data_IF_814734941912
#
_entry.id   IF_814734941912
#
_cell.length_a   1.000
_cell.length_b   1.000
_cell.length_c   1.000
_cell.angle_alpha   90.00
_cell.angle_beta   90.00
_cell.angle_gamma   90.00
#
_symmetry.space_group_name_H-M   'P 1'
#
loop_
_entity.id
_entity.type
_entity.pdbx_description
1 polymer ?
#
# COMPACT_ATOMS: atom_id res chain seq x y z
N UNK A 1 15.61 -13.25 -6.82
CA UNK A 1 14.93 -13.19 -6.27
C UNK A 1 13.66 -11.75 -6.72
N UNK A 2 12.54 -11.81 -6.57
CA UNK A 2 11.65 -10.87 -7.18
C UNK A 2 11.33 -9.80 -6.02
N UNK A 3 11.54 -9.08 -6.27
CA UNK A 3 11.00 -7.59 -5.48
C UNK A 3 9.34 -7.89 -5.15
N UNK A 4 9.18 -7.05 -4.31
CA UNK A 4 7.62 -6.98 -3.68
C UNK A 4 6.79 -6.04 -4.31
N UNK A 5 5.83 -6.15 -4.69
CA UNK A 5 5.16 -4.98 -5.74
C UNK A 5 3.80 -4.70 -4.85
N UNK A 6 4.00 -3.74 -3.92
CA UNK A 6 2.75 -2.94 -3.15
C UNK A 6 2.17 -2.28 -4.60
N UNK A 7 0.45 -2.37 -3.61
CA UNK A 7 -0.71 -1.69 -4.84
C UNK A 7 -1.63 -1.15 -3.92
N UNK A 8 -2.16 -0.09 -4.53
CA UNK A 8 -3.25 0.54 -3.35
C UNK A 8 -4.77 0.78 -4.72
N UNK A 9 -5.85 0.74 -4.40
CA UNK A 9 -7.17 0.73 -4.85
C UNK A 9 -7.33 2.47 -5.10
N UNK A 10 -7.18 2.96 -6.20
CA UNK A 10 -7.08 4.24 -6.73
C UNK A 10 -8.07 4.64 -6.93
N UNK A 11 -9.59 3.65 -7.06
CA UNK A 11 -10.65 4.54 -7.01
C UNK A 11 -11.31 5.70 -6.34
N UNK A 12 -11.93 6.52 -7.05
CA UNK A 12 -12.32 7.69 -6.24
C UNK A 12 -13.45 7.27 -4.73
N UNK A 13 -14.17 5.93 -4.99
CA UNK A 13 -14.80 5.73 -3.89
C UNK A 13 -14.29 4.25 -4.27
N UNK A 14 -13.02 3.83 -2.99
CA UNK A 14 -12.54 2.33 -3.06
C UNK A 14 -13.32 1.71 -2.62
N UNK A 15 -14.03 1.84 -1.06
CA UNK A 15 -14.63 1.07 -0.59
C UNK A 15 -16.23 0.06 -1.27
N UNK A 16 -16.51 1.22 -2.86
CA UNK A 16 -17.81 1.17 -3.43
C UNK A 16 -17.89 -0.47 -3.97
N UNK A 17 -18.77 -1.33 -3.23
CA UNK A 17 -18.98 -2.90 -3.36
C UNK A 17 -19.18 -3.20 -5.39
N UNK A 18 -19.69 -2.25 -6.04
CA UNK A 18 -20.19 -2.48 -7.19
C UNK A 18 -19.19 -1.69 -8.32
N UNK A 19 -18.06 -1.43 -7.53
CA UNK A 19 -17.03 -0.99 -8.28
C UNK A 19 -15.87 -2.09 -8.49
N UNK A 20 -15.33 -2.61 -9.54
CA UNK A 20 -14.01 -3.29 -9.84
C UNK A 20 -13.01 -2.23 -8.82
N UNK A 21 -12.23 -2.64 -8.02
CA UNK A 21 -10.38 -2.14 -8.03
C UNK A 21 -9.67 -1.81 -8.67
N UNK A 22 -9.60 -0.12 -8.85
CA UNK A 22 -8.52 0.13 -9.57
C UNK A 22 -7.05 0.07 -8.81
N UNK A 23 -6.56 -0.64 -8.92
CA UNK A 23 -5.01 -1.04 -8.50
C UNK A 23 -3.54 -0.17 -8.79
N UNK A 24 -3.68 0.73 -8.64
CA UNK A 24 -2.42 1.44 -8.61
C UNK A 24 -0.79 0.85 -7.99
N UNK A 25 0.24 0.79 -8.34
CA UNK A 25 1.31 0.89 -7.62
C UNK A 25 1.90 1.93 -7.49
N UNK A 26 2.52 1.69 -6.10
CA UNK A 26 3.02 2.60 -5.22
C UNK A 26 4.50 2.77 -6.10
N UNK A 27 4.93 4.48 -5.64
CA UNK A 27 6.36 4.84 -6.37
C UNK A 27 7.72 3.53 -5.98
N UNK A 28 8.47 3.56 -6.70
CA UNK A 28 9.29 2.59 -6.17
C UNK A 28 9.73 2.60 -4.93
N UNK A 29 9.93 4.40 -5.06
CA UNK A 29 10.47 4.55 -2.89
C UNK A 29 9.32 4.15 -2.13
N UNK A 30 7.97 4.43 -1.92
CA UNK A 30 7.59 4.08 -1.87
C UNK A 30 7.29 3.10 -1.14
N UNK A 31 7.38 1.86 -1.98
CA UNK A 31 6.90 0.39 -2.61
C UNK A 31 8.54 -0.29 -1.44
N UNK A 32 9.32 0.69 -1.62
CA UNK A 32 10.64 -0.10 -0.86
C UNK A 32 10.49 0.50 0.75
N UNK A 33 10.18 1.56 1.35
CA UNK A 33 9.89 2.03 2.62
C UNK A 33 8.57 1.04 2.76
N UNK A 34 7.53 0.78 2.14
CA UNK A 34 6.93 0.12 2.11
C UNK A 34 6.98 -1.69 2.65
N UNK A 35 7.71 -2.24 2.10
CA UNK A 35 8.14 -3.09 1.96
C UNK A 35 9.07 -3.49 3.50
N UNK A 36 9.72 -2.43 3.96
CA UNK A 36 10.73 -2.29 4.37
C UNK A 36 9.97 -2.25 6.10
N UNK A 37 9.07 -2.27 6.15
CA UNK A 37 8.41 -1.49 7.52
C UNK A 37 7.20 -2.89 7.70
N UNK A 38 6.82 -3.50 6.55
CA UNK A 38 6.08 -4.67 6.69
C UNK A 38 7.24 -6.10 7.03
N UNK A 39 8.20 -5.88 6.69
CA UNK A 39 9.56 -6.81 6.95
C UNK A 39 9.87 -6.92 8.35
N UNK A 40 9.89 -5.81 8.99
CA UNK A 40 10.24 -5.07 10.38
C UNK A 40 9.01 -5.23 10.93
N UNK A 41 8.06 -6.40 10.97
CA UNK A 41 6.49 -6.59 11.42
C UNK A 41 6.36 -4.80 12.26
N UNK A 42 6.33 -3.57 11.50
CA UNK A 42 5.42 -2.33 12.28
C UNK A 42 4.16 -2.72 11.57
N UNK A 43 3.53 -1.52 12.86
CA UNK A 43 2.13 -2.29 12.41
C UNK A 43 1.37 -0.71 11.64
N UNK A 44 1.99 0.25 11.24
CA UNK A 44 1.88 1.53 10.42
C UNK A 44 3.09 2.19 9.64
N UNK A 45 3.09 2.53 8.62
CA UNK A 45 4.06 3.06 7.82
C UNK A 45 3.46 4.85 7.29
N UNK A 46 4.17 5.52 7.92
CA UNK A 46 4.05 6.93 6.99
C UNK A 46 4.95 7.23 6.16
N UNK A 47 3.95 7.84 5.37
CA UNK A 47 4.59 8.25 3.83
C UNK A 47 3.75 10.05 3.87
N UNK A 48 4.57 10.58 3.36
CA UNK A 48 4.73 12.12 3.33
C UNK A 48 3.16 12.33 3.48
N UNK A 49 2.03 12.16 2.83
CA UNK A 49 1.12 12.54 3.87
C UNK A 49 -0.63 11.36 3.84
N UNK A 50 0.23 10.36 3.99
CA UNK A 50 -1.05 9.25 4.19
C UNK A 50 -0.13 8.22 5.05
N UNK A 51 -0.97 7.71 6.20
CA UNK A 51 -0.79 6.61 7.11
C UNK A 51 -1.21 5.41 6.85
N UNK A 52 -0.36 4.14 6.00
CA UNK A 52 -0.62 2.77 5.55
C UNK A 52 -0.87 1.92 6.96
N UNK A 53 -2.10 1.70 7.38
CA UNK A 53 -2.04 0.58 8.46
C UNK A 53 -1.55 -0.91 7.61
N UNK A 54 -0.49 -1.42 8.38
CA UNK A 54 0.05 -2.93 7.97
C UNK A 54 -0.32 -3.84 8.63
N UNK A 55 -1.00 -3.45 9.66
CA UNK A 55 -1.58 -5.24 10.52
C UNK A 55 -3.23 -5.57 10.28
N UNK A 56 -3.67 -4.63 9.12
CA UNK A 56 -5.17 -4.88 8.35
C UNK A 56 -4.80 -5.34 7.02
N UNK A 57 -3.42 -5.33 6.41
CA UNK A 57 -3.28 -5.57 4.84
C UNK A 57 -3.48 -7.19 4.39
#
# INVERSE_FOLDING_TARGET
MTKAVWHWNSNSNPWCPKQEPHWTKYSDIDNEIIENAYQNHQKHVELDSYLIDLEHN
#
